data_IF_731631039173
#
_entry.id   IF_731631039173
#
_cell.length_a   1.000
_cell.length_b   1.000
_cell.length_c   1.000
_cell.angle_alpha   90.00
_cell.angle_beta   90.00
_cell.angle_gamma   90.00
#
_symmetry.space_group_name_H-M   'P 1'
#
loop_
_entity.id
_entity.type
_entity.pdbx_description
1 polymer ?
#
# COMPACT_ATOMS: atom_id res chain seq x y z
N UNK A 1 -12.75 2.02 -18.55
CA UNK A 1 -13.21 3.61 -18.24
C UNK A 1 -13.14 4.22 -16.99
N UNK A 2 -11.41 4.63 -16.45
CA UNK A 2 -11.53 5.02 -14.76
C UNK A 2 -12.21 6.26 -14.00
N UNK A 3 -12.95 5.76 -13.46
CA UNK A 3 -13.38 7.02 -12.81
C UNK A 3 -13.06 7.15 -11.31
N UNK A 4 -12.42 8.54 -11.41
CA UNK A 4 -11.55 9.15 -10.22
C UNK A 4 -12.57 10.24 -9.59
N UNK A 5 -12.84 9.67 -8.07
CA UNK A 5 -13.89 10.87 -7.44
C UNK A 5 -13.45 11.23 -6.52
N UNK A 6 -14.03 12.43 -6.16
CA UNK A 6 -13.23 12.89 -4.41
C UNK A 6 -14.42 12.51 -3.34
N UNK A 7 -14.21 12.02 -2.31
CA UNK A 7 -14.74 10.83 -1.64
C UNK A 7 -15.03 12.10 -0.31
N UNK A 8 -16.06 12.24 0.06
CA UNK A 8 -16.75 12.99 1.01
C UNK A 8 -16.29 12.51 2.76
N UNK A 9 -15.87 12.99 3.48
CA UNK A 9 -15.51 12.87 4.99
C UNK A 9 -16.67 11.28 5.76
N UNK A 10 -17.76 11.96 5.28
CA UNK A 10 -18.60 10.65 5.97
C UNK A 10 -18.84 9.43 5.07
N UNK A 11 -18.64 9.07 4.03
CA UNK A 11 -18.49 8.27 2.57
C UNK A 11 -17.07 7.50 2.53
N UNK A 12 -16.44 7.86 3.45
CA UNK A 12 -14.63 7.52 3.33
C UNK A 12 -14.31 6.14 3.94
N UNK A 13 -15.46 6.08 4.76
CA UNK A 13 -15.24 4.55 5.63
C UNK A 13 -16.24 3.33 4.90
N UNK A 14 -16.93 3.98 3.92
CA UNK A 14 -18.05 3.18 3.42
C UNK A 14 -17.52 1.63 2.31
N UNK A 15 -18.09 0.82 2.28
CA UNK A 15 -18.14 0.11 1.23
C UNK A 15 -17.93 0.04 -0.27
N UNK A 16 -17.31 -0.37 -0.71
CA UNK A 16 -17.23 -0.11 -2.56
C UNK A 16 -15.50 -0.09 -2.98
N UNK A 17 -14.19 -0.41 -2.40
CA UNK A 17 -12.90 -0.31 -2.50
C UNK A 17 -12.55 -1.36 -1.86
N UNK A 18 -11.51 -2.54 -2.72
CA UNK A 18 -10.99 -3.97 -2.23
C UNK A 18 -9.99 -3.46 -1.67
N UNK A 19 -9.46 -2.48 -2.24
CA UNK A 19 -7.70 -2.06 -1.64
C UNK A 19 -7.70 -0.56 -1.12
N UNK A 20 -7.42 -0.52 0.19
CA UNK A 20 -7.05 0.99 0.84
C UNK A 20 -6.12 0.83 0.90
N UNK A 21 -5.36 2.41 0.72
CA UNK A 21 -4.05 2.70 0.84
C UNK A 21 -4.04 4.02 1.82
N UNK A 22 -3.09 3.82 3.01
CA UNK A 22 -2.71 4.69 4.01
C UNK A 22 -1.33 5.14 4.24
N UNK A 23 -1.33 5.96 3.83
CA UNK A 23 0.22 7.00 4.62
C UNK A 23 0.79 6.02 6.31
N UNK A 24 1.94 6.52 6.30
CA UNK A 24 2.40 6.52 7.88
C UNK A 24 1.28 6.89 9.06
N UNK A 25 1.38 6.27 9.98
CA UNK A 25 0.40 6.84 11.17
C UNK A 25 0.58 8.04 11.71
N UNK A 26 1.99 8.88 11.41
CA UNK A 26 2.56 9.95 11.72
C UNK A 26 2.37 11.20 10.76
N UNK A 27 2.09 10.81 9.54
CA UNK A 27 1.30 11.72 8.08
C UNK A 27 -0.28 11.75 7.58
N UNK A 28 -0.95 10.60 8.30
CA UNK A 28 -2.23 11.03 8.34
C UNK A 28 -3.23 10.89 9.81
N UNK A 29 -4.42 12.09 9.63
CA UNK A 29 -5.27 11.36 10.92
C UNK A 29 -6.46 10.15 10.15
N UNK A 30 -6.54 10.02 9.31
CA UNK A 30 -7.19 9.10 8.55
C UNK A 30 -6.80 7.33 9.74
N UNK A 31 -5.48 7.24 9.10
CA UNK A 31 -4.76 6.35 9.98
C UNK A 31 -4.75 6.29 11.24
N UNK A 32 -4.82 7.40 12.21
CA UNK A 32 -4.88 7.63 13.56
C UNK A 32 -6.42 7.00 13.90
N UNK A 33 -7.77 7.26 12.95
CA UNK A 33 -8.89 7.02 12.95
C UNK A 33 -9.17 5.72 12.46
N UNK A 34 -8.27 4.99 11.61
CA UNK A 34 -8.75 3.21 11.13
C UNK A 34 -8.19 2.72 11.95
N UNK A 35 -9.27 2.56 13.24
CA UNK A 35 -9.60 1.11 14.49
C UNK A 35 -8.14 1.42 14.77
N UNK A 36 -7.78 0.91 16.14
CA UNK A 36 -6.90 0.82 17.06
C UNK A 36 -6.50 -0.61 16.79
N UNK A 37 -7.24 -1.55 16.64
CA UNK A 37 -7.12 -3.05 16.01
C UNK A 37 -6.42 -3.19 14.81
N UNK A 38 -6.47 -2.34 13.90
CA UNK A 38 -5.87 -2.64 12.39
C UNK A 38 -4.88 -1.60 12.41
N UNK A 39 -4.75 -0.76 13.18
CA UNK A 39 -3.27 -0.23 14.15
C UNK A 39 -2.46 -0.93 15.11
N UNK A 40 -2.62 -2.51 15.59
CA UNK A 40 -2.48 -3.15 16.07
C UNK A 40 -1.58 -4.19 15.75
N UNK A 41 -2.20 -4.70 14.48
CA UNK A 41 -1.51 -5.58 13.19
C UNK A 41 -0.83 -5.05 12.52
N UNK A 42 -0.84 -3.94 12.11
CA UNK A 42 0.24 -2.92 11.23
C UNK A 42 1.41 -2.88 12.41
N UNK A 43 1.18 -2.22 13.99
CA UNK A 43 2.04 -2.59 14.65
C UNK A 43 3.09 -3.71 15.20
N UNK A 44 2.32 -4.72 14.87
CA UNK A 44 2.58 -6.24 15.68
C UNK A 44 3.59 -6.60 13.76
N UNK A 45 3.65 -6.28 13.00
CA UNK A 45 4.18 -6.49 11.68
C UNK A 45 5.40 -5.41 11.46
N UNK A 46 5.36 -4.44 11.89
CA UNK A 46 6.17 -3.66 11.87
C UNK A 46 7.26 -4.05 12.61
N UNK A 47 7.26 -4.61 13.53
CA UNK A 47 8.03 -5.04 14.70
C UNK A 47 8.88 -6.34 14.45
N UNK A 48 8.11 -7.46 13.19
CA UNK A 48 8.94 -8.37 12.73
C UNK A 48 10.21 -8.14 12.06
N UNK A 49 11.20 -8.14 12.55
CA UNK A 49 12.43 -7.98 11.64
C UNK A 49 12.41 -9.58 11.16
N UNK A 50 12.38 -9.14 9.60
CA UNK A 50 13.21 -10.44 9.01
C UNK A 50 14.52 -11.10 9.35
N UNK A 51 14.55 -12.16 10.20
CA UNK A 51 15.63 -13.07 10.83
C UNK A 51 16.64 -13.15 9.52
N UNK A 52 17.94 -12.54 9.46
CA UNK A 52 19.30 -12.98 8.82
C UNK A 52 19.33 -14.29 8.95
N UNK A 53 18.97 -15.09 7.50
CA UNK A 53 18.89 -16.69 7.18
C UNK A 53 20.12 -17.01 7.84
N UNK A 54 19.92 -18.30 8.77
CA UNK A 54 20.64 -18.46 9.57
C UNK A 54 22.22 -18.99 9.01
N UNK A 55 23.47 -19.09 9.83
CA UNK A 55 24.68 -19.44 9.28
C UNK A 55 24.86 -20.95 8.43
N UNK A 56 24.23 -21.59 9.27
CA UNK A 56 24.00 -23.29 8.78
C UNK A 56 22.98 -23.49 7.33
N UNK A 57 21.82 -22.85 7.68
CA UNK A 57 21.52 -22.70 6.12
C UNK A 57 22.14 -22.08 4.91
N UNK A 58 23.12 -21.07 4.98
CA UNK A 58 24.07 -20.57 4.35
C UNK A 58 25.26 -21.41 3.15
N UNK A 59 25.86 -22.03 4.58
CA UNK A 59 26.81 -23.62 4.61
C UNK A 59 25.79 -24.45 3.44
N UNK A 60 24.84 -24.46 4.17
CA UNK A 60 24.00 -26.02 2.93
C UNK A 60 23.79 -25.26 1.58
N UNK A 61 23.67 -24.15 1.18
CA UNK A 61 23.51 -23.61 0.11
C UNK A 61 24.79 -23.21 -0.76
N UNK A 62 25.44 -23.04 -0.02
CA UNK A 62 26.91 -22.65 -0.89
C UNK A 62 27.81 -24.14 -1.12
N UNK A 63 27.09 -24.89 -0.23
CA UNK A 63 28.04 -26.34 -0.29
C UNK A 63 27.21 -27.02 -1.67
N UNK A 64 26.05 -26.80 -1.85
CA UNK A 64 25.73 -27.54 -3.02
C UNK A 64 24.79 -26.18 -3.77
N UNK A 65 25.66 -26.28 -5.06
CA UNK A 65 25.32 -25.29 -5.53
C UNK A 65 24.11 -25.78 -6.95
N UNK A 66 23.49 -27.25 -7.08
CA UNK A 66 22.74 -27.27 -7.64
C UNK A 66 21.42 -27.09 -7.15
N UNK A 67 20.81 -26.96 -6.26
CA UNK A 67 20.28 -26.08 -5.37
C UNK A 67 20.28 -24.77 -6.27
N UNK A 68 19.50 -24.14 -6.84
CA UNK A 68 19.51 -22.80 -7.46
C UNK A 68 18.36 -22.36 -6.72
N UNK A 69 18.39 -22.22 -5.71
CA UNK A 69 17.61 -21.29 -4.57
C UNK A 69 17.97 -19.72 -4.62
N UNK A 70 17.98 -19.08 -5.25
CA UNK A 70 17.74 -17.84 -4.89
C UNK A 70 17.17 -17.24 -3.66
N UNK A 71 18.13 -17.38 -2.98
CA UNK A 71 17.77 -16.01 -1.15
C UNK A 71 17.87 -14.80 -1.70
N UNK A 72 16.23 -14.84 -1.61
CA UNK A 72 16.09 -13.15 -1.85
C UNK A 72 16.70 -12.42 -0.48
N UNK A 73 17.66 -11.08 -0.93
CA UNK A 73 17.77 -10.00 0.16
C UNK A 73 17.02 -9.85 0.95
N UNK A 74 16.99 -10.51 2.27
CA UNK A 74 16.40 -9.16 3.66
C UNK A 74 15.80 -8.16 3.36
N UNK A 75 14.14 -7.78 2.98
CA UNK A 75 13.72 -6.99 2.30
C UNK A 75 13.53 -5.46 3.08
N UNK A 76 14.21 -4.63 2.48
CA UNK A 76 14.73 -3.83 2.98
C UNK A 76 13.94 -2.66 3.91
N UNK A 77 13.33 -3.13 5.15
CA UNK A 77 12.05 -2.95 5.80
C UNK A 77 11.93 -1.26 5.76
N UNK A 78 12.38 -0.21 5.47
CA UNK A 78 12.67 1.26 5.57
C UNK A 78 12.08 1.53 4.94
N UNK A 79 11.42 1.28 3.61
CA UNK A 79 11.28 1.66 2.27
C UNK A 79 9.94 0.42 1.87
N UNK A 80 9.65 -0.36 2.28
CA UNK A 80 8.85 -1.69 2.45
C UNK A 80 7.43 -1.46 2.34
N UNK A 81 6.91 -1.38 1.25
CA UNK A 81 5.12 -1.37 1.33
C UNK A 81 4.34 -2.67 2.23
N UNK A 82 3.49 -2.10 3.27
CA UNK A 82 3.18 -3.74 3.98
C UNK A 82 1.72 -3.54 3.67
N UNK A 83 0.97 -4.60 3.58
CA UNK A 83 -0.13 -5.25 2.64
C UNK A 83 -0.71 -6.01 4.05
N UNK A 84 -1.32 -5.71 4.40
CA UNK A 84 -2.77 -6.31 6.00
C UNK A 84 -4.30 -7.19 4.80
N UNK A 85 -4.16 -8.22 5.33
CA UNK A 85 -5.84 -8.45 4.94
C UNK A 85 -6.37 -8.21 6.22
N UNK A 86 -7.77 -6.95 5.94
CA UNK A 86 -8.47 -6.32 6.17
C UNK A 86 -10.11 -6.92 6.35
N UNK A 87 -10.62 -7.47 5.38
CA UNK A 87 -11.93 -8.53 4.90
C UNK A 87 -12.95 -8.59 6.07
N UNK A 88 -11.82 -9.18 7.15
CA UNK A 88 -12.93 -9.32 8.29
C UNK A 88 -13.04 -7.82 8.99
N UNK A 89 -12.39 -6.93 9.11
CA UNK A 89 -12.42 -5.76 10.31
C UNK A 89 -12.69 -4.84 9.87
N UNK A 90 -12.63 -4.21 8.04
CA UNK A 90 -13.09 -3.46 7.35
C UNK A 90 -13.94 -3.53 6.11
N UNK A 91 -14.47 -2.66 5.85
CA UNK A 91 -15.40 -2.89 4.77
C UNK A 91 -14.10 -2.59 2.93
N UNK A 92 -13.52 -3.14 3.62
CA UNK A 92 -12.30 -3.62 2.31
C UNK A 92 -11.62 -4.95 2.16
N UNK A 93 -10.88 -5.85 1.01
CA UNK A 93 -9.94 -7.00 1.27
C UNK A 93 -8.90 -6.98 1.82
N UNK A 94 -8.39 -5.48 2.01
CA UNK A 94 -6.96 -5.58 2.00
C UNK A 94 -6.44 -4.10 2.01
N UNK A 95 -5.58 -3.74 3.17
CA UNK A 95 -5.17 -2.29 3.41
C UNK A 95 -3.38 -2.53 2.83
N UNK A 96 -3.16 -1.48 2.48
CA UNK A 96 -1.68 -1.08 2.10
C UNK A 96 -1.11 -0.08 3.01
N UNK A 97 0.19 -0.05 3.65
CA UNK A 97 0.41 0.69 4.21
C UNK A 97 1.64 1.36 3.05
N UNK A 98 1.57 2.84 3.01
CA UNK A 98 2.88 3.09 2.45
C UNK A 98 3.31 4.78 3.00
N UNK A 99 5.18 4.44 3.28
CA UNK A 99 5.08 5.77 4.01
C UNK A 99 5.96 6.71 3.32
N UNK A 100 5.04 8.05 3.50
CA UNK A 100 5.42 8.80 2.72
C UNK A 100 7.07 9.92 3.36
N UNK A 101 7.75 9.79 2.14
CA UNK A 101 9.10 10.23 2.78
C UNK A 101 9.02 12.22 1.76
N UNK A 102 8.12 12.61 2.28
CA UNK A 102 8.19 14.21 1.53
C UNK A 102 7.83 14.13 0.30
N UNK A 103 8.17 13.29 -1.01
CA UNK A 103 8.10 13.27 -2.50
C UNK A 103 6.53 13.00 -2.84
N UNK A 104 5.67 13.74 -3.08
CA UNK A 104 4.77 12.86 -3.22
C UNK A 104 4.36 12.06 -4.50
N UNK A 105 5.23 12.26 -5.76
CA UNK A 105 5.19 12.04 -7.04
C UNK A 105 5.56 10.46 -7.27
N UNK A 106 6.97 10.38 -6.00
CA UNK A 106 7.61 8.81 -5.99
C UNK A 106 6.65 8.05 -5.02
N UNK A 107 5.60 8.90 -4.25
CA UNK A 107 4.55 8.03 -3.58
C UNK A 107 3.55 7.63 -4.32
N UNK A 108 2.81 8.12 -4.69
CA UNK A 108 2.20 7.80 -5.86
C UNK A 108 2.31 7.22 -7.12
N UNK A 109 3.72 7.12 -7.31
CA UNK A 109 4.32 6.34 -8.51
C UNK A 109 4.65 4.62 -7.66
N UNK A 110 4.86 4.54 -7.21
CA UNK A 110 5.21 3.28 -6.22
C UNK A 110 3.75 2.88 -5.71
N UNK A 111 2.49 3.80 -5.65
CA UNK A 111 1.03 2.81 -4.78
C UNK A 111 0.67 2.36 -6.81
N UNK A 112 0.91 3.49 -7.64
CA UNK A 112 0.45 2.99 -8.73
C UNK A 112 0.85 1.49 -9.71
N UNK A 113 2.64 1.09 -9.40
CA UNK A 113 2.92 0.53 -9.60
C UNK A 113 2.45 -1.52 -8.72
N UNK A 114 2.70 -1.11 -7.47
CA UNK A 114 1.79 -2.28 -6.69
C UNK A 114 0.17 -2.23 -6.77
N UNK A 115 -0.64 -1.08 -7.41
CA UNK A 115 -1.48 -1.57 -7.64
C UNK A 115 -2.02 -1.86 -9.03
N UNK A 116 -0.91 -1.81 -10.22
CA UNK A 116 -0.66 -2.86 -11.45
C UNK A 116 -0.30 -4.07 -11.18
N UNK A 117 0.70 -4.07 -10.15
CA UNK A 117 0.78 -5.71 -10.15
C UNK A 117 0.16 -6.62 -8.99
N UNK A 118 -1.38 -5.97 -8.55
CA UNK A 118 -2.04 -6.53 -7.93
C UNK A 118 -3.62 -6.73 -8.61
N UNK A 119 -3.30 -6.20 -10.12
CA UNK A 119 -4.33 -6.56 -11.02
C UNK A 119 -5.45 -5.71 -10.63
N UNK A 120 -5.15 -3.90 -10.56
CA UNK A 120 -5.87 -3.46 -10.82
C UNK A 120 -7.18 -3.18 -10.03
N UNK A 121 -7.29 -3.69 -8.30
CA UNK A 121 -8.48 -3.90 -7.62
C UNK A 121 -8.84 -2.13 -7.40
N UNK A 122 -10.58 -2.37 -7.39
CA UNK A 122 -11.08 -1.09 -6.56
C UNK A 122 -9.92 -0.49 -5.52
N UNK A 123 -9.94 0.95 -5.55
CA UNK A 123 -8.79 1.45 -4.89
C UNK A 123 -9.66 2.50 -3.94
N UNK A 124 -9.09 2.87 -2.99
CA UNK A 124 -9.35 3.66 -2.09
C UNK A 124 -8.19 4.71 -1.50
N UNK A 125 -7.44 5.71 -1.73
CA UNK A 125 -6.44 6.46 -1.34
C UNK A 125 -6.68 7.32 -0.16
N UNK A 126 -6.10 7.11 1.33
CA UNK A 126 -6.19 8.18 1.93
C UNK A 126 -4.89 8.78 1.91
N UNK A 127 -5.42 10.51 1.82
CA UNK A 127 -3.76 11.25 1.51
C UNK A 127 -2.93 11.69 2.52
N UNK A 128 -1.96 11.73 2.84
CA UNK A 128 -0.92 12.55 3.94
C UNK A 128 -1.65 13.82 3.80
N UNK A 129 -1.50 14.56 4.66
CA UNK A 129 -1.95 15.97 5.33
C UNK A 129 -1.34 17.29 4.64
N UNK A 130 0.10 16.98 3.94
CA UNK A 130 0.62 17.06 3.01
C UNK A 130 0.60 17.62 1.30
N UNK A 131 0.02 16.57 0.94
CA UNK A 131 -0.46 16.65 -0.30
C UNK A 131 -1.87 17.10 -0.81
N UNK A 132 -1.72 17.87 -1.74
CA UNK A 132 -3.21 18.55 -2.32
C UNK A 132 -3.44 17.51 -3.27
N UNK A 133 -5.07 17.56 -3.34
CA UNK A 133 -5.82 16.12 -4.12
C UNK A 133 -5.73 16.37 -5.51
N UNK A 134 -5.90 17.85 -5.65
CA UNK A 134 -5.61 18.18 -7.12
C UNK A 134 -4.56 17.77 -7.73
N UNK A 135 -3.37 18.07 -7.39
CA UNK A 135 -1.69 17.49 -7.83
C UNK A 135 -2.11 16.02 -7.51
N UNK A 136 -2.24 15.67 -6.98
CA UNK A 136 -2.41 13.77 -7.00
C UNK A 136 -3.16 13.00 -8.01
N UNK A 137 -4.32 13.74 -8.29
CA UNK A 137 -5.30 13.44 -9.38
C UNK A 137 -4.82 13.30 -10.64
N UNK A 138 -4.07 14.77 -11.17
CA UNK A 138 -3.23 15.60 -12.08
C UNK A 138 -2.51 14.92 -12.23
N UNK A 139 -1.44 13.83 -11.55
CA UNK A 139 -0.35 12.31 -11.64
C UNK A 139 -1.15 11.74 -11.62
N UNK A 140 -1.95 11.07 -10.91
CA UNK A 140 -2.13 9.96 -11.63
C UNK A 140 -3.00 9.67 -12.81
N UNK A 141 -3.71 10.89 -13.13
CA UNK A 141 -4.34 10.57 -14.79
C UNK A 141 -3.13 10.26 -15.48
N UNK A 142 -2.11 10.81 -15.41
CA UNK A 142 -0.59 11.25 -16.57
C UNK A 142 0.36 9.77 -16.64
N UNK A 143 -0.39 8.90 -15.36
CA UNK A 143 0.36 7.74 -14.78
C UNK A 143 -0.43 6.34 -15.51
N UNK A 144 -1.84 6.80 -15.69
CA UNK A 144 -2.22 5.86 -16.11
C UNK A 144 -3.08 5.76 -17.60
N UNK A 145 -2.23 4.75 -17.90
CA UNK A 145 -2.14 4.96 -19.76
C UNK A 145 -3.39 4.79 -20.09
N UNK A 146 -4.62 4.72 -19.98
CA UNK A 146 -6.00 4.43 -20.76
C UNK A 146 -6.67 3.52 -21.24
N UNK A 147 -5.59 2.58 -21.04
CA UNK A 147 -5.36 1.18 -22.01
C UNK A 147 -6.29 -0.02 -21.62
N UNK A 148 -6.74 0.36 -20.84
CA UNK A 148 -7.49 -1.02 -20.22
C UNK A 148 -9.23 -0.70 -20.07
N UNK A 149 -10.09 -1.80 -20.39
CA UNK A 149 -11.05 -1.88 -20.66
C UNK A 149 -12.25 -2.29 -19.42
N UNK A 150 -11.56 -2.49 -18.07
CA UNK A 150 -12.36 -2.92 -16.85
C UNK A 150 -12.32 -1.20 -16.53
N UNK A 151 -13.30 -1.30 -15.36
CA UNK A 151 -14.11 -0.18 -14.87
C UNK A 151 -13.21 -0.23 -13.53
N UNK A 152 -12.89 0.96 -12.79
CA UNK A 152 -11.95 0.57 -11.33
C UNK A 152 -12.53 2.05 -11.03
N UNK A 153 -13.24 2.01 -9.56
CA UNK A 153 -13.19 3.33 -9.08
C UNK A 153 -11.82 3.76 -8.00
N UNK A 154 -11.50 4.80 -7.95
CA UNK A 154 -10.45 5.40 -7.24
C UNK A 154 -11.20 6.69 -6.45
N UNK A 155 -10.94 6.36 -5.55
CA UNK A 155 -11.74 7.15 -4.26
C UNK A 155 -10.96 7.95 -3.51
N UNK A 156 -10.27 9.41 -3.35
CA UNK A 156 -9.26 9.81 -2.54
C UNK A 156 -10.27 10.81 -1.61
N UNK A 157 -9.88 10.63 -0.64
CA UNK A 157 -10.38 10.97 1.01
C UNK A 157 -9.08 11.78 1.31
N UNK A 158 -9.61 13.29 1.58
CA UNK A 158 -8.82 13.99 2.73
C UNK A 158 -9.53 14.36 3.92
N UNK A 159 -8.74 14.78 5.13
CA UNK A 159 -9.22 15.38 6.25
C UNK A 159 -10.30 16.91 6.25
#
# INVERSE_FOLDING_TARGET
MVSVYKTAHSSALLAGAQLWVLPGSKDSQWTKKIDWYLNFQISRANQRQCESSSPTLLKILNDNPELKLTLHAPLDKKNTPLIVSSSSLLPNEQTLEVIYQGHPEKWVEQIHSIWNNLKRPSLRIFVPDQIDEDKLLKQWSTLDDGLSSTEYIISIVRN
#
